data_IF_326229462429
#
_entry.id   IF_326229462429
#
_cell.length_a   1.000
_cell.length_b   1.000
_cell.length_c   1.000
_cell.angle_alpha   90.00
_cell.angle_beta   90.00
_cell.angle_gamma   90.00
#
_symmetry.space_group_name_H-M   'P 1'
#
loop_
_entity.id
_entity.type
_entity.pdbx_description
1 polymer ?
#
# COMPACT_ATOMS: atom_id res chain seq x y z
N UNK A 1 2.44 17.28 -11.81
CA UNK A 1 1.62 18.02 -10.11
C UNK A 1 2.26 17.35 -8.65
N UNK A 2 2.73 18.64 -7.71
CA UNK A 2 3.35 17.39 -6.87
C UNK A 2 2.77 18.18 -5.76
N UNK A 3 2.18 17.42 -4.34
CA UNK A 3 2.27 17.45 -3.14
C UNK A 3 2.73 16.99 -2.26
N UNK A 4 3.46 17.69 -1.22
CA UNK A 4 4.10 17.47 0.10
C UNK A 4 3.22 17.17 1.44
N UNK A 5 3.13 16.23 1.70
CA UNK A 5 2.21 16.19 3.18
C UNK A 5 3.60 16.90 4.05
N UNK A 6 2.82 17.83 4.51
CA UNK A 6 3.29 18.71 5.84
C UNK A 6 2.78 18.45 6.80
N UNK A 7 4.05 17.55 7.90
CA UNK A 7 3.35 16.99 9.19
C UNK A 7 3.23 18.47 10.50
N UNK A 8 3.56 19.33 10.34
CA UNK A 8 3.17 20.91 10.89
C UNK A 8 1.84 21.38 11.26
N UNK A 9 0.87 20.74 10.77
CA UNK A 9 -0.39 20.78 10.63
C UNK A 9 -0.70 20.06 11.94
N UNK A 10 -1.01 20.80 13.57
CA UNK A 10 -1.14 20.54 14.38
C UNK A 10 -2.88 20.06 14.89
N UNK A 11 -3.77 20.38 13.65
CA UNK A 11 -4.79 20.09 13.62
C UNK A 11 -5.43 18.72 13.40
N UNK A 12 -4.54 17.69 13.48
CA UNK A 12 -5.10 16.40 13.53
C UNK A 12 -5.82 15.51 12.59
N UNK A 13 -6.32 16.19 11.50
CA UNK A 13 -7.44 16.02 10.86
C UNK A 13 -6.50 15.26 9.57
N UNK A 14 -5.95 14.12 10.00
CA UNK A 14 -5.76 13.02 8.89
C UNK A 14 -6.66 11.68 8.34
N UNK A 15 -7.81 12.59 7.64
CA UNK A 15 -8.66 11.84 7.49
C UNK A 15 -9.21 11.28 8.69
N UNK A 16 -10.73 10.40 7.85
CA UNK A 16 -11.44 9.47 9.09
C UNK A 16 -10.71 7.94 9.22
N UNK A 17 -10.65 7.72 10.50
CA UNK A 17 -9.12 6.75 10.48
C UNK A 17 -9.23 6.33 11.99
N UNK A 18 -8.40 5.18 12.74
CA UNK A 18 -8.50 4.93 13.79
C UNK A 18 -6.82 5.97 14.69
N UNK A 19 -7.32 6.93 15.16
CA UNK A 19 -6.45 7.57 15.60
C UNK A 19 -5.38 7.01 17.06
N UNK A 20 -5.79 6.17 17.31
CA UNK A 20 -4.99 5.84 18.82
C UNK A 20 -3.82 5.20 18.35
N UNK A 21 -3.21 5.02 17.89
CA UNK A 21 -1.94 4.51 17.21
C UNK A 21 -1.27 5.54 16.15
N UNK A 22 -1.61 7.20 16.32
CA UNK A 22 -1.03 7.92 15.28
C UNK A 22 -0.40 8.61 16.44
N UNK A 23 0.84 9.50 16.10
CA UNK A 23 1.42 10.59 16.63
C UNK A 23 2.47 11.21 15.95
N UNK A 24 2.34 12.52 15.90
CA UNK A 24 3.59 13.43 15.08
C UNK A 24 4.07 13.43 16.22
N UNK A 25 5.54 12.80 16.33
CA UNK A 25 6.93 13.14 17.07
C UNK A 25 7.79 14.06 16.05
N UNK A 26 9.04 14.61 17.37
CA UNK A 26 10.10 14.62 16.38
C UNK A 26 11.17 13.42 16.36
N UNK A 27 11.39 13.14 15.08
CA UNK A 27 11.98 11.65 14.43
C UNK A 27 12.98 11.71 15.58
N UNK A 28 13.09 10.47 15.73
CA UNK A 28 14.31 10.11 17.15
C UNK A 28 15.30 9.43 16.55
N UNK A 29 15.22 9.87 15.06
CA UNK A 29 16.09 8.55 14.24
C UNK A 29 17.75 10.08 14.02
N UNK A 30 16.83 11.10 13.10
CA UNK A 30 17.29 12.34 12.67
C UNK A 30 16.48 13.43 12.91
N UNK A 31 17.07 14.04 14.61
CA UNK A 31 16.68 15.25 15.18
C UNK A 31 16.36 16.29 14.37
N UNK A 32 15.70 17.28 14.45
CA UNK A 32 15.18 18.50 14.11
C UNK A 32 13.72 18.43 12.74
N UNK A 33 13.59 16.70 12.48
CA UNK A 33 12.36 16.84 11.76
C UNK A 33 11.43 16.11 12.37
N UNK A 34 10.35 16.71 12.09
CA UNK A 34 8.99 15.74 12.60
C UNK A 34 8.52 14.76 11.68
N UNK A 35 8.36 13.50 12.61
CA UNK A 35 7.54 12.28 11.75
C UNK A 35 6.01 11.55 12.23
N UNK A 36 5.42 10.91 11.45
CA UNK A 36 4.11 10.23 11.68
C UNK A 36 4.70 9.00 12.43
N UNK A 37 4.28 8.77 13.91
CA UNK A 37 4.87 7.18 14.48
C UNK A 37 3.30 6.51 14.56
N UNK A 38 3.51 5.33 14.82
CA UNK A 38 2.19 5.01 14.17
C UNK A 38 2.16 3.08 14.98
N UNK A 39 2.40 3.42 16.33
CA UNK A 39 2.16 2.50 17.13
C UNK A 39 1.43 1.15 16.91
N UNK A 40 2.20 -0.21 17.52
CA UNK A 40 1.22 -1.28 17.42
C UNK A 40 1.48 -2.26 18.84
N UNK A 41 0.43 -2.09 19.23
CA UNK A 41 0.33 -3.18 20.14
C UNK A 41 0.52 -4.79 19.95
N UNK A 42 1.32 -5.13 20.61
CA UNK A 42 1.58 -6.87 20.96
C UNK A 42 0.14 -7.39 21.08
N UNK A 43 0.08 -8.65 20.08
CA UNK A 43 -0.84 -9.27 19.82
C UNK A 43 -2.07 -9.07 18.86
N UNK A 44 -2.23 -7.23 18.82
CA UNK A 44 -3.36 -7.26 17.92
C UNK A 44 -2.62 -7.30 16.10
N UNK A 45 -4.04 -7.52 15.11
CA UNK A 45 -3.70 -8.03 14.09
C UNK A 45 -5.46 -7.23 13.56
N UNK A 46 -5.20 -6.97 12.08
CA UNK A 46 -6.62 -6.66 11.19
C UNK A 46 -7.32 -6.15 11.83
N UNK A 47 -8.58 -6.37 12.58
CA UNK A 47 -9.46 -6.15 13.19
C UNK A 47 -9.49 -6.47 14.18
N UNK A 48 -8.48 -6.97 14.99
CA UNK A 48 -8.85 -8.06 16.54
C UNK A 48 -7.69 -7.15 17.31
N UNK A 49 -7.87 -7.59 18.38
CA UNK A 49 -6.99 -7.03 19.41
C UNK A 49 -6.55 -7.70 20.12
N UNK A 50 -5.75 -7.56 21.20
CA UNK A 50 -4.37 -8.45 21.90
C UNK A 50 -5.48 -10.24 22.46
N UNK A 51 -6.18 -9.59 22.87
CA UNK A 51 -7.09 -11.48 22.97
C UNK A 51 -7.51 -12.03 21.77
N UNK A 52 -7.28 -11.61 20.52
CA UNK A 52 -8.01 -12.22 19.53
C UNK A 52 -9.68 -11.77 19.15
N UNK A 53 -10.02 -10.84 19.93
CA UNK A 53 -11.54 -10.42 19.91
C UNK A 53 -11.60 -9.23 18.96
N UNK A 54 -12.81 -8.57 18.07
CA UNK A 54 -12.90 -7.99 17.57
C UNK A 54 -12.28 -6.81 18.30
N UNK A 55 -11.67 -5.66 17.70
CA UNK A 55 -10.99 -4.43 18.31
C UNK A 55 -12.28 -3.44 18.48
N UNK A 56 -12.43 -3.19 19.91
CA UNK A 56 -13.04 -1.60 20.39
C UNK A 56 -12.24 -0.39 19.40
N UNK A 57 -13.22 0.23 19.66
CA UNK A 57 -12.52 1.51 18.96
C UNK A 57 -11.27 2.22 18.88
N UNK A 58 -10.63 1.51 19.78
CA UNK A 58 -9.38 1.99 20.64
C UNK A 58 -8.79 0.85 21.15
N UNK A 59 -7.73 0.16 20.13
CA UNK A 59 -7.15 -1.23 20.79
C UNK A 59 -5.58 -0.93 20.65
N UNK A 60 -5.46 0.16 19.36
CA UNK A 60 -3.68 0.49 19.09
C UNK A 60 -3.00 -0.33 18.31
N UNK A 61 -4.32 -1.00 17.17
CA UNK A 61 -3.76 -1.75 16.13
C UNK A 61 -2.27 -1.11 14.55
N UNK A 62 -2.51 0.00 15.19
CA UNK A 62 -1.91 0.71 13.48
C UNK A 62 -2.99 1.39 13.38
N UNK A 63 -2.88 1.98 11.93
CA UNK A 63 -3.74 3.15 11.54
C UNK A 63 -3.69 3.14 10.31
N UNK A 64 -5.29 3.76 9.96
CA UNK A 64 -5.57 3.69 8.17
C UNK A 64 -6.62 4.68 8.16
N UNK A 65 -6.41 5.34 6.65
CA UNK A 65 -7.79 6.55 6.76
C UNK A 65 -6.94 6.58 5.02
N UNK A 66 -7.98 7.04 4.22
CA UNK A 66 -7.63 7.86 3.01
C UNK A 66 -7.61 9.07 2.47
N UNK A 67 -6.38 9.42 2.24
CA UNK A 67 -6.32 11.24 2.01
C UNK A 67 -6.53 11.42 -0.01
N UNK A 68 -7.64 12.17 0.33
CA UNK A 68 -8.10 12.53 -1.57
C UNK A 68 -7.57 13.84 -1.77
N UNK A 69 -6.53 14.91 -1.22
CA UNK A 69 -6.02 15.81 -1.65
C UNK A 69 -6.83 17.23 -2.68
N UNK A 70 -7.32 18.05 -2.83
CA UNK A 70 -7.93 19.16 -2.92
C UNK A 70 -8.01 19.03 -4.59
N UNK A 71 -6.52 19.58 -4.79
CA UNK A 71 -5.99 19.28 -6.39
C UNK A 71 -6.31 17.89 -7.08
N UNK A 72 -6.08 16.58 -6.45
CA UNK A 72 -7.07 15.91 -6.81
C UNK A 72 -8.89 15.56 -7.46
N UNK A 73 -9.04 16.31 -6.33
CA UNK A 73 -10.44 15.81 -6.38
C UNK A 73 -11.16 17.37 -7.41
N UNK A 74 -10.37 18.11 -7.38
CA UNK A 74 -11.03 19.40 -8.39
C UNK A 74 -10.59 18.62 -9.79
N UNK A 75 -9.44 17.77 -9.85
CA UNK A 75 -9.58 17.29 -11.42
C UNK A 75 -10.82 16.48 -11.51
N UNK A 76 -11.42 16.24 -11.23
CA UNK A 76 -12.56 15.60 -11.27
C UNK A 76 -12.63 13.88 -12.36
N UNK A 77 -11.61 13.06 -11.24
CA UNK A 77 -11.52 11.81 -11.69
C UNK A 77 -10.23 11.60 -12.95
N UNK A 78 -10.09 12.59 -13.81
CA UNK A 78 -8.91 12.48 -14.31
C UNK A 78 -7.51 12.17 -14.62
N UNK A 79 -7.10 12.15 -13.09
CA UNK A 79 -5.71 11.52 -12.75
C UNK A 79 -5.93 9.85 -13.00
N UNK A 80 -4.92 9.61 -13.89
CA UNK A 80 -4.56 8.20 -14.59
C UNK A 80 -3.32 8.07 -14.46
N UNK A 81 -2.57 8.61 -13.83
CA UNK A 81 -0.89 8.41 -13.84
C UNK A 81 -0.66 9.02 -12.57
N UNK A 82 -0.47 8.56 -11.34
CA UNK A 82 0.06 9.33 -10.19
C UNK A 82 1.61 8.04 -9.50
N UNK A 83 2.66 8.94 -9.18
CA UNK A 83 3.61 8.28 -8.52
C UNK A 83 3.33 9.05 -6.79
N UNK A 84 3.45 7.88 -5.73
CA UNK A 84 3.10 8.27 -4.30
C UNK A 84 4.87 7.97 -4.06
N UNK A 85 5.09 8.79 -3.40
CA UNK A 85 6.54 8.71 -2.62
C UNK A 85 6.44 9.00 -0.92
N UNK A 86 7.44 8.21 -0.49
CA UNK A 86 7.55 8.19 0.81
C UNK A 86 8.49 7.54 2.18
N UNK A 87 9.15 7.75 2.79
CA UNK A 87 9.92 7.23 3.89
C UNK A 87 9.34 6.34 4.71
N UNK A 88 9.85 4.70 4.85
CA UNK A 88 9.45 4.41 6.07
C UNK A 88 10.56 4.00 6.76
N UNK A 89 10.27 4.02 8.28
CA UNK A 89 11.48 3.53 9.20
C UNK A 89 11.06 2.45 10.39
N UNK A 90 10.94 0.83 10.34
CA UNK A 90 11.22 -0.21 11.16
C UNK A 90 11.80 0.15 12.50
N UNK A 91 11.06 0.01 13.28
CA UNK A 91 11.87 -0.19 14.82
C UNK A 91 13.50 -1.21 14.44
N UNK A 92 14.40 -1.06 15.24
CA UNK A 92 15.55 -1.91 15.02
C UNK A 92 14.96 -3.56 15.32
N UNK A 93 14.14 -3.75 15.96
CA UNK A 93 13.58 -4.83 16.54
C UNK A 93 12.01 -5.42 16.49
N UNK A 94 12.05 -4.70 14.89
CA UNK A 94 10.37 -4.94 14.36
C UNK A 94 10.45 -6.32 13.95
N UNK A 95 9.12 -7.08 14.57
CA UNK A 95 9.42 -8.45 14.33
C UNK A 95 8.14 -8.88 12.97
N UNK A 96 8.74 -9.10 12.07
CA UNK A 96 8.00 -9.26 10.86
C UNK A 96 6.35 -10.02 10.49
N UNK A 97 6.73 -11.26 11.31
CA UNK A 97 5.57 -12.17 11.60
C UNK A 97 5.49 -12.40 10.17
N UNK A 98 4.15 -12.70 10.06
CA UNK A 98 3.61 -13.18 8.42
C UNK A 98 3.19 -12.16 7.45
N UNK A 99 3.46 -10.79 7.78
CA UNK A 99 3.27 -9.60 7.26
C UNK A 99 2.76 -8.72 8.16
N UNK A 100 2.32 -7.62 7.11
CA UNK A 100 1.37 -6.72 7.41
C UNK A 100 1.17 -5.31 6.40
N UNK A 101 0.40 -4.17 6.38
CA UNK A 101 -0.40 -3.26 5.38
C UNK A 101 0.48 -2.25 5.45
N UNK A 102 1.30 -1.64 4.19
CA UNK A 102 2.30 -0.42 4.12
C UNK A 102 1.26 0.65 2.97
N UNK A 103 1.36 1.50 3.20
CA UNK A 103 0.90 3.09 2.45
C UNK A 103 0.83 2.77 1.13
N UNK A 104 -0.79 2.87 -0.08
CA UNK A 104 -0.33 2.47 -0.97
C UNK A 104 -1.39 3.96 -1.83
N UNK A 105 -1.26 3.70 -2.98
CA UNK A 105 -2.49 4.20 -4.28
C UNK A 105 -3.90 3.77 -4.05
N UNK A 106 -4.66 4.45 -3.94
CA UNK A 106 -6.24 4.51 -4.42
C UNK A 106 -7.24 5.51 -5.27
N UNK A 107 -8.30 4.67 -5.66
CA UNK A 107 -9.26 5.60 -6.67
C UNK A 107 -10.45 4.68 -6.54
N UNK A 108 -11.59 5.79 -6.75
CA UNK A 108 -13.09 5.24 -6.94
C UNK A 108 -13.51 5.25 -5.56
N UNK A 109 -14.50 4.02 -5.19
CA UNK A 109 -15.12 3.78 -3.83
C UNK A 109 -13.99 3.26 -2.97
N UNK A 110 -14.57 2.86 -2.01
CA UNK A 110 -13.72 3.00 -0.90
C UNK A 110 -13.58 1.40 -0.22
N UNK A 111 -14.50 0.98 -0.90
CA UNK A 111 -14.62 -0.88 -0.93
C UNK A 111 -13.07 -1.56 -0.91
N UNK A 112 -12.46 -1.15 -1.95
CA UNK A 112 -11.61 -2.25 -2.02
C UNK A 112 -10.55 -2.58 -1.19
N UNK A 113 -10.62 -3.10 -0.21
CA UNK A 113 -9.62 -3.67 0.89
C UNK A 113 -10.67 -4.56 1.82
N UNK A 114 -10.34 -5.31 2.75
CA UNK A 114 -10.53 -6.38 3.56
C UNK A 114 -11.18 -7.37 3.08
N UNK A 115 -11.43 -8.26 1.77
CA UNK A 115 -11.79 -9.15 0.74
C UNK A 115 -13.05 -8.68 0.49
N UNK A 116 -13.12 -7.64 0.15
CA UNK A 116 -14.53 -6.61 -0.55
C UNK A 116 -13.83 -6.28 -1.73
N UNK A 117 -13.66 -6.91 -2.97
CA UNK A 117 -13.58 -6.66 -4.16
C UNK A 117 -14.69 -5.73 -5.25
N UNK A 118 -14.90 -5.32 -5.85
CA UNK A 118 -15.53 -4.26 -6.92
C UNK A 118 -15.00 -3.36 -8.10
N UNK A 119 -15.31 -3.65 -8.81
CA UNK A 119 -15.42 -2.87 -9.81
C UNK A 119 -15.44 -1.28 -9.83
N UNK A 120 -15.83 -0.55 -8.87
CA UNK A 120 -15.88 0.65 -8.75
C UNK A 120 -14.62 1.19 -7.92
N UNK A 121 -13.71 0.33 -7.76
CA UNK A 121 -12.20 0.94 -7.22
C UNK A 121 -11.36 0.35 -7.51
N UNK A 122 -10.02 0.55 -6.84
CA UNK A 122 -9.27 0.07 -7.10
C UNK A 122 -7.93 -0.04 -5.93
N UNK A 123 -7.37 -0.35 -5.63
CA UNK A 123 -6.38 0.17 -4.12
C UNK A 123 -5.05 -0.75 -4.61
N UNK A 124 -3.72 -0.13 -4.29
CA UNK A 124 -2.22 -1.03 -4.76
C UNK A 124 -1.03 -0.51 -3.28
N UNK A 125 -2.01 -0.80 -1.97
CA UNK A 125 -1.13 -0.80 -1.06
C UNK A 125 0.09 -1.74 -0.91
N UNK A 126 1.17 -1.60 -0.23
CA UNK A 126 2.19 -2.38 -0.16
C UNK A 126 1.96 -3.30 0.84
N UNK A 127 3.09 -4.43 1.29
CA UNK A 127 2.69 -5.31 2.65
C UNK A 127 4.49 -5.45 2.67
N UNK A 128 4.69 -5.57 3.77
CA UNK A 128 5.66 -6.58 4.49
C UNK A 128 5.21 -8.12 4.60
N UNK A 129 6.03 -8.69 4.70
CA UNK A 129 5.90 -10.21 4.91
C UNK A 129 6.96 -10.86 5.84
N UNK A 130 7.09 -11.88 6.13
CA UNK A 130 7.86 -12.58 6.91
C UNK A 130 9.59 -12.61 6.38
N UNK A 131 10.63 -12.11 7.17
CA UNK A 131 12.40 -11.76 7.01
C UNK A 131 12.74 -10.42 6.41
N UNK A 132 10.75 -9.36 6.58
CA UNK A 132 11.04 -8.28 5.59
C UNK A 132 11.05 -8.19 4.08
N UNK A 133 10.52 -9.28 3.74
CA UNK A 133 10.28 -9.46 2.27
C UNK A 133 8.98 -8.13 2.00
N UNK A 134 8.98 -7.35 0.75
CA UNK A 134 8.00 -6.94 0.41
C UNK A 134 7.07 -7.40 -0.92
N UNK A 135 5.92 -6.62 -1.32
CA UNK A 135 5.17 -6.62 -1.73
C UNK A 135 4.22 -5.51 -2.40
N UNK A 136 3.35 -5.69 -3.24
CA UNK A 136 2.26 -4.78 -3.99
C UNK A 136 1.21 -5.73 -3.55
N UNK A 137 0.38 -5.05 -2.72
CA UNK A 137 -0.86 -5.88 -2.30
C UNK A 137 -2.16 -5.14 -2.89
N UNK A 138 -2.58 -5.98 -4.47
CA UNK A 138 -3.42 -5.09 -5.25
C UNK A 138 -4.66 -5.71 -4.74
N UNK A 139 -5.66 -4.59 -4.79
CA UNK A 139 -7.17 -5.04 -5.49
C UNK A 139 -7.70 -4.26 -6.48
N UNK A 140 -7.97 -4.91 -7.16
CA UNK A 140 -8.43 -4.54 -8.74
C UNK A 140 -9.78 -5.48 -9.35
N UNK A 141 -10.35 -5.27 -10.68
CA UNK A 141 -11.05 -5.65 -10.75
C UNK A 141 -11.11 -7.32 -11.60
N UNK A 142 -11.73 -8.25 -11.28
CA UNK A 142 -11.41 -9.51 -11.43
C UNK A 142 -11.49 -9.66 -12.99
N UNK A 143 -12.06 -9.10 -13.72
CA UNK A 143 -12.36 -9.24 -15.24
C UNK A 143 -11.22 -8.62 -15.93
N UNK A 144 -10.16 -9.25 -15.69
CA UNK A 144 -8.59 -8.82 -16.09
C UNK A 144 -8.45 -9.30 -17.78
N UNK A 145 -8.98 -9.97 -18.30
CA UNK A 145 -9.00 -10.08 -19.78
C UNK A 145 -10.37 -11.21 -20.32
N UNK A 146 -10.97 -10.35 -21.15
CA UNK A 146 -12.58 -10.76 -22.21
C UNK A 146 -12.32 -12.13 -22.42
N UNK A 147 -13.47 -13.01 -21.33
CA UNK A 147 -13.52 -14.50 -21.71
C UNK A 147 -12.50 -14.98 -20.70
N UNK A 148 -12.30 -14.85 -20.43
CA UNK A 148 -10.87 -15.26 -19.10
C UNK A 148 -11.82 -15.31 -18.02
N UNK A 149 -11.55 -16.54 -16.55
CA UNK A 149 -11.71 -16.15 -15.54
C UNK A 149 -11.03 -15.87 -14.71
N UNK A 150 -10.82 -15.31 -13.60
CA UNK A 150 -9.73 -14.55 -12.87
C UNK A 150 -8.27 -15.28 -12.29
N UNK A 151 -8.98 -16.63 -12.43
CA UNK A 151 -8.21 -17.29 -11.75
C UNK A 151 -7.11 -18.26 -12.82
N UNK A 152 -7.72 -18.39 -13.91
CA UNK A 152 -7.17 -18.82 -15.49
C UNK A 152 -6.18 -17.94 -15.70
N UNK A 153 -6.88 -16.30 -15.59
CA UNK A 153 -5.82 -14.91 -16.05
C UNK A 153 -4.59 -15.26 -14.94
N UNK A 154 -4.73 -15.39 -13.75
CA UNK A 154 -3.40 -15.64 -12.67
C UNK A 154 -2.58 -16.49 -13.30
N UNK A 155 -3.04 -17.57 -13.34
CA UNK A 155 -1.91 -18.78 -13.69
C UNK A 155 -1.14 -18.62 -15.27
N UNK A 156 -1.75 -18.34 -16.37
CA UNK A 156 -1.19 -17.75 -16.88
C UNK A 156 -0.28 -17.02 -16.88
N UNK A 157 -0.24 -16.15 -15.66
CA UNK A 157 0.56 -15.08 -15.42
C UNK A 157 2.01 -15.89 -15.05
N UNK A 158 1.47 -16.81 -13.60
CA UNK A 158 2.56 -17.57 -13.04
C UNK A 158 3.82 -18.45 -13.92
N UNK A 159 3.03 -18.61 -15.18
CA UNK A 159 3.95 -19.20 -16.33
C UNK A 159 5.10 -18.70 -16.78
N UNK A 160 5.35 -17.37 -16.88
CA UNK A 160 6.04 -16.40 -17.29
C UNK A 160 6.95 -15.60 -15.94
N UNK A 161 7.84 -15.90 -16.80
CA UNK A 161 9.45 -15.89 -15.36
C UNK A 161 9.51 -14.64 -14.55
N UNK A 162 8.76 -13.49 -15.52
CA UNK A 162 9.05 -12.09 -15.13
C UNK A 162 7.83 -12.14 -14.03
N UNK A 163 6.83 -12.52 -13.50
CA UNK A 163 5.97 -12.56 -12.74
C UNK A 163 5.62 -14.20 -11.66
N UNK A 164 7.15 -15.04 -11.98
CA UNK A 164 6.69 -15.85 -11.36
C UNK A 164 6.19 -15.77 -9.94
N UNK A 165 6.11 -14.49 -9.40
CA UNK A 165 5.95 -14.20 -7.66
C UNK A 165 4.78 -13.62 -7.11
N UNK A 166 3.58 -13.93 -8.65
CA UNK A 166 2.74 -13.45 -8.50
C UNK A 166 1.28 -14.59 -7.66
N UNK A 167 0.73 -13.71 -6.66
CA UNK A 167 -0.09 -14.67 -6.07
C UNK A 167 -1.24 -14.20 -6.07
N UNK A 168 -2.99 -14.88 -6.42
CA UNK A 168 -4.06 -14.26 -6.53
C UNK A 168 -4.65 -14.77 -5.35
N UNK A 169 -5.31 -14.73 -4.46
CA UNK A 169 -6.07 -15.38 -3.58
C UNK A 169 -7.35 -15.12 -3.93
N UNK A 170 -8.11 -15.95 -3.61
CA UNK A 170 -9.89 -15.76 -4.13
C UNK A 170 -10.60 -15.30 -3.96
N UNK A 171 -10.22 -14.39 -2.60
CA UNK A 171 -10.73 -13.58 -1.42
C UNK A 171 -10.45 -12.10 -1.20
N UNK A 172 -9.09 -12.07 -1.76
CA UNK A 172 -8.08 -11.09 -0.96
C UNK A 172 -7.39 -10.30 -2.46
N UNK A 173 -6.83 -9.14 -1.84
CA UNK A 173 -5.60 -8.31 -3.17
C UNK A 173 -4.95 -9.69 -3.61
N UNK A 174 -4.61 -8.90 -4.94
CA UNK A 174 -3.46 -9.78 -5.45
C UNK A 174 -2.16 -9.84 -5.00
N UNK A 175 -1.00 -10.50 -5.07
CA UNK A 175 0.22 -10.24 -4.60
C UNK A 175 1.28 -10.30 -5.65
N UNK A 176 1.86 -9.53 -5.44
CA UNK A 176 2.72 -8.78 -6.68
C UNK A 176 4.12 -8.68 -6.57
N UNK A 177 4.46 -9.72 -6.67
CA UNK A 177 6.05 -9.28 -6.21
C UNK A 177 7.35 -9.85 -5.48
N UNK A 178 6.30 -10.82 -4.82
CA UNK A 178 6.16 -11.67 -3.21
C UNK A 178 7.79 -11.35 -3.12
N UNK A 179 8.56 -10.78 -1.72
CA UNK A 179 10.20 -10.88 -1.79
C UNK A 179 10.90 -10.63 -2.87
N UNK A 180 10.45 -9.70 -4.10
CA UNK A 180 10.94 -9.05 -4.56
C UNK A 180 12.25 -8.22 -4.16
N UNK A 181 11.89 -7.57 -2.96
CA UNK A 181 12.92 -6.70 -2.33
C UNK A 181 12.65 -6.77 -0.59
N UNK A 182 13.05 -6.74 0.16
CA UNK A 182 13.72 -6.48 1.84
C UNK A 182 13.76 -5.57 2.09
N UNK A 183 12.62 -5.15 2.94
CA UNK A 183 12.84 -3.79 3.86
C UNK A 183 13.62 -4.14 4.85
N UNK A 184 14.65 -3.03 5.52
CA UNK A 184 15.61 -3.07 6.44
C UNK A 184 15.22 -2.71 8.17
N UNK A 185 15.07 -3.30 9.36
CA UNK A 185 15.12 -2.70 10.60
C UNK A 185 15.87 -1.17 10.44
N UNK A 186 15.95 -0.46 11.64
CA UNK A 186 16.80 0.62 11.80
C UNK A 186 17.41 1.30 10.63
N UNK A 187 17.02 1.74 9.83
CA UNK A 187 16.65 2.31 8.78
C UNK A 187 16.04 3.03 7.89
N UNK A 188 15.75 3.91 7.43
CA UNK A 188 14.84 4.59 6.67
C UNK A 188 14.74 3.58 4.79
N UNK A 189 13.83 3.39 5.00
CA UNK A 189 13.57 3.13 3.66
C UNK A 189 12.07 4.00 2.26
N UNK A 190 13.20 3.82 1.45
CA UNK A 190 12.61 5.28 0.28
C UNK A 190 11.84 4.49 0.03
N UNK A 191 10.50 4.59 -0.21
CA UNK A 191 9.52 3.85 -1.22
C UNK A 191 9.12 5.29 -2.02
N UNK A 192 8.88 4.99 -3.35
CA UNK A 192 8.42 5.31 -4.67
C UNK A 192 7.82 4.08 -5.18
N UNK A 193 6.20 4.03 -5.51
CA UNK A 193 5.11 3.37 -6.53
C UNK A 193 4.64 4.52 -7.08
N UNK A 194 4.74 3.94 -8.53
CA UNK A 194 4.08 5.01 -9.75
C UNK A 194 2.36 3.31 -9.95
N UNK A 195 1.41 4.12 -10.57
CA UNK A 195 0.69 3.26 -10.80
C UNK A 195 -0.07 4.02 -12.38
N UNK A 196 0.13 3.57 -12.90
CA UNK A 196 -0.68 3.86 -14.64
C UNK A 196 -2.07 3.04 -14.86
N UNK A 197 -3.46 4.02 -15.05
CA UNK A 197 -4.68 3.33 -15.02
C UNK A 197 -4.73 2.55 -16.42
N UNK A 198 -5.02 1.84 -16.96
CA UNK A 198 -5.48 1.65 -18.37
C UNK A 198 -6.61 2.82 -18.88
N UNK A 199 -6.64 2.62 -20.29
CA UNK A 199 -7.26 3.56 -21.13
C UNK A 199 -8.53 2.74 -21.82
N UNK A 200 -8.49 2.13 -21.74
CA UNK A 200 -9.95 1.04 -22.65
C UNK A 200 -10.18 -0.35 -21.75
N UNK A 201 -11.17 -1.02 -21.48
CA UNK A 201 -11.28 -2.65 -20.96
C UNK A 201 -10.48 -3.34 -21.35
N UNK A 202 -10.37 -4.00 -20.09
CA UNK A 202 -9.46 -4.87 -20.50
C UNK A 202 -7.62 -4.64 -21.01
N UNK A 203 -7.71 -3.37 -21.66
CA UNK A 203 -6.12 -3.11 -21.68
C UNK A 203 -5.23 -2.89 -20.23
N UNK A 204 -4.28 -3.16 -20.73
CA UNK A 204 -2.94 -2.78 -19.34
C UNK A 204 -2.85 -1.81 -18.88
N UNK A 205 -2.55 -1.42 -18.04
CA UNK A 205 -1.99 -0.09 -17.03
C UNK A 205 -0.93 -0.99 -16.45
N UNK A 206 -0.21 -0.40 -15.32
CA UNK A 206 0.83 -1.17 -14.74
C UNK A 206 1.00 -0.98 -13.43
N UNK A 207 1.54 -1.21 -12.59
CA UNK A 207 2.04 -1.00 -11.08
C UNK A 207 3.35 -1.08 -11.30
N UNK A 208 4.65 -0.01 -10.40
CA UNK A 208 5.91 -0.04 -10.70
C UNK A 208 6.12 0.40 -9.31
N UNK A 209 7.18 -0.14 -8.62
CA UNK A 209 7.55 0.04 -7.26
C UNK A 209 9.28 0.14 -7.13
N UNK A 210 9.57 1.49 -6.71
CA UNK A 210 11.07 1.40 -6.27
C UNK A 210 11.35 1.51 -4.86
N UNK A 211 12.45 0.90 -4.67
CA UNK A 211 12.85 0.82 -2.93
C UNK A 211 14.31 1.17 -3.01
N UNK A 212 14.23 2.36 -2.10
CA UNK A 212 16.30 3.20 -2.07
C UNK A 212 16.56 3.65 -3.67
N UNK A 213 15.52 4.08 -4.37
CA UNK A 213 15.99 4.48 -5.73
C UNK A 213 16.01 2.79 -6.62
N UNK A 214 16.32 1.72 -6.54
CA UNK A 214 16.32 0.81 -7.34
C UNK A 214 14.90 0.23 -7.49
N UNK A 215 14.73 0.17 -8.76
CA UNK A 215 13.14 -0.37 -9.32
C UNK A 215 13.18 -2.29 -8.94
N UNK A 216 12.21 -2.40 -7.79
CA UNK A 216 12.07 -3.84 -7.62
C UNK A 216 10.87 -4.81 -8.16
N UNK A 217 9.80 -3.67 -8.39
CA UNK A 217 8.26 -4.70 -8.75
C UNK A 217 8.32 -3.57 -10.07
N UNK A 218 7.73 -4.32 -11.61
CA UNK A 218 7.29 -3.47 -12.30
C UNK A 218 6.40 -4.43 -13.09
N UNK A 219 4.77 -4.67 -13.18
CA UNK A 219 3.97 -5.38 -13.49
C UNK A 219 2.83 -4.22 -14.42
N UNK A 220 3.02 -4.55 -15.64
CA UNK A 220 2.29 -4.40 -17.08
C UNK A 220 1.59 -4.99 -17.84
N UNK A 221 0.78 -5.70 -17.03
CA UNK A 221 0.16 -6.81 -17.94
C UNK A 221 -0.79 -6.79 -16.20
N UNK A 222 -1.60 -5.46 -16.37
CA UNK A 222 -2.78 -5.80 -15.11
C UNK A 222 -3.71 -4.75 -15.44
N UNK A 223 -4.70 -4.83 -15.40
CA UNK A 223 -6.46 -4.04 -15.68
C UNK A 223 -6.54 -3.40 -14.29
N UNK A 224 -6.71 -2.17 -14.41
CA UNK A 224 -6.93 -1.46 -12.84
C UNK A 224 -8.30 -1.14 -12.43
N UNK A 225 -8.95 -1.11 -14.03
CA UNK A 225 -10.68 -0.86 -13.75
C UNK A 225 -11.14 -1.29 -15.19
N UNK A 226 -12.19 -2.01 -15.24
CA UNK A 226 -13.24 -1.41 -16.11
C UNK A 226 -14.48 -0.59 -16.43
N UNK A 227 -14.42 0.56 -15.25
CA UNK A 227 -15.17 1.34 -15.25
C UNK A 227 -14.46 2.85 -15.70
N UNK A 228 -15.00 3.74 -16.15
CA UNK A 228 -13.84 4.86 -16.02
C UNK A 228 -14.15 6.30 -15.82
N UNK A 229 -15.62 5.83 -15.16
CA UNK A 229 -16.34 7.17 -14.20
C UNK A 229 -15.38 7.12 -12.66
N UNK A 230 -14.39 6.69 -12.47
CA UNK A 230 -13.58 6.96 -11.54
C UNK A 230 -12.11 7.28 -11.66
N UNK A 231 -10.58 7.80 -11.06
CA UNK A 231 -8.98 7.85 -11.77
C UNK A 231 -8.35 7.57 -10.03
N UNK A 232 -7.62 7.87 -10.31
CA UNK A 232 -6.44 7.93 -9.07
C UNK A 232 -7.05 8.99 -8.27
N UNK A 233 -7.26 8.89 -6.85
CA UNK A 233 -7.75 9.77 -6.07
C UNK A 233 -7.15 10.30 -4.81
N UNK A 234 -6.05 9.25 -4.41
CA UNK A 234 -4.54 9.66 -3.70
C UNK A 234 -3.91 8.70 -2.95
N UNK A 235 -3.80 8.68 -1.74
CA UNK A 235 -3.18 8.21 -0.73
C UNK A 235 -3.54 7.24 0.05
N UNK A 236 -3.91 5.66 -0.21
CA UNK A 236 -4.60 5.07 1.38
C UNK A 236 -3.45 4.91 2.20
N UNK A 237 -3.31 5.54 3.35
CA UNK A 237 -2.34 5.15 4.26
C UNK A 237 -2.68 3.67 5.11
N UNK A 238 -2.63 2.78 5.21
CA UNK A 238 -3.23 1.81 5.83
C UNK A 238 -1.51 0.61 6.17
N UNK A 239 -1.58 0.79 7.40
CA UNK A 239 -0.43 0.43 8.20
C UNK A 239 -1.17 -0.53 9.45
N UNK A 240 -0.74 -1.73 9.44
CA UNK A 240 -1.49 -3.14 11.08
C UNK A 240 -0.70 -4.14 10.46
N UNK A 241 -0.76 -4.90 11.42
CA UNK A 241 0.06 -6.72 11.47
C UNK A 241 -1.44 -6.87 11.14
N UNK A 242 -1.32 -8.00 10.19
CA UNK A 242 -2.81 -8.40 9.32
C UNK A 242 -2.98 -9.52 8.29
N UNK A 243 -3.79 -10.10 8.75
CA UNK A 243 -4.40 -11.13 8.18
C UNK A 243 -5.65 -11.21 8.57
N UNK A 244 -6.48 -12.79 8.63
CA UNK A 244 -7.92 -13.18 8.97
C UNK A 244 -7.91 -13.63 9.99
N UNK A 245 -6.71 -14.10 10.79
CA UNK A 245 -6.29 -15.36 11.85
C UNK A 245 -5.14 -14.62 12.81
N UNK A 246 -5.61 -14.94 14.35
CA UNK A 246 -3.92 -14.85 15.09
C UNK A 246 -3.12 -15.35 14.73
N UNK A 247 -2.74 -16.01 13.73
CA UNK A 247 -0.91 -15.82 13.81
C UNK A 247 -0.21 -14.84 12.80
N UNK A 248 -1.46 -14.07 12.91
CA UNK A 248 -0.54 -12.71 12.42
C UNK A 248 -0.32 -11.64 13.26
N UNK A 249 -0.61 -11.77 14.68
CA UNK A 249 -0.83 -10.88 15.73
C UNK A 249 0.86 -10.68 15.92
N UNK A 250 0.51 -9.07 16.35
CA UNK A 250 1.68 -8.18 16.37
C UNK A 250 2.61 -8.92 17.53
N UNK A 251 3.65 -9.28 17.56
CA UNK A 251 5.08 -9.88 17.85
C UNK A 251 5.14 -9.90 19.35
N UNK A 252 5.31 -8.25 19.25
CA UNK A 252 5.65 -7.30 20.20
C UNK A 252 5.65 -5.93 20.15
N UNK A 253 5.45 -5.08 21.29
CA UNK A 253 4.71 -3.89 20.89
C UNK A 253 6.18 -3.03 20.52
N UNK A 254 5.51 -2.28 19.23
CA UNK A 254 6.66 -1.62 18.42
C UNK A 254 6.00 -1.01 17.38
N UNK A 255 6.90 0.32 17.01
CA UNK A 255 6.25 1.52 15.77
C UNK A 255 7.43 1.19 14.64
N UNK A 256 6.34 1.59 13.75
CA UNK A 256 6.75 2.28 12.49
C UNK A 256 7.24 4.17 12.02
N UNK A 257 8.04 4.23 11.85
CA UNK A 257 7.78 6.11 11.17
C UNK A 257 7.64 6.22 9.92
N UNK A 258 7.04 7.29 9.41
CA UNK A 258 6.66 7.35 8.15
C UNK A 258 7.06 9.42 8.21
N UNK A 259 7.64 9.67 6.86
CA UNK A 259 8.42 10.77 6.29
C UNK A 259 8.28 11.17 4.97
N UNK A 260 8.09 12.40 4.35
CA UNK A 260 8.41 12.95 3.35
C UNK A 260 7.30 12.11 2.13
N UNK A 261 6.22 12.31 2.75
CA UNK A 261 4.67 11.61 2.12
C UNK A 261 4.64 12.89 0.48
N UNK A 262 4.53 12.26 -0.79
CA UNK A 262 4.76 13.56 -1.77
C UNK A 262 3.66 12.50 -2.87
N UNK A 263 2.66 13.38 -2.95
CA UNK A 263 1.68 12.99 -4.97
C UNK A 263 2.31 13.51 -5.97
N UNK A 264 2.37 13.17 -6.64
CA UNK A 264 2.96 13.52 -8.02
C UNK A 264 2.04 13.01 -8.84
N UNK A 265 1.65 13.66 -10.01
CA UNK A 265 1.22 13.36 -11.76
C UNK A 265 2.50 13.33 -12.78
N UNK A 266 3.83 13.36 -12.00
CA UNK A 266 5.15 14.04 -12.85
C UNK A 266 5.54 12.28 -13.02
N UNK A 267 6.03 12.00 -14.43
CA UNK A 267 6.92 10.45 -14.54
C UNK A 267 8.10 10.64 -13.16
N UNK A 268 7.96 9.66 -12.34
CA UNK A 268 9.64 9.29 -11.44
C UNK A 268 10.93 9.66 -12.30
N UNK A 269 11.97 10.40 -11.83
CA UNK A 269 13.39 10.44 -12.35
C UNK A 269 14.33 9.30 -12.23
N UNK A 270 13.28 7.77 -12.62
CA UNK A 270 14.30 6.87 -11.80
C UNK A 270 14.25 6.22 -12.81
N UNK A 271 15.23 5.40 -13.21
CA UNK A 271 15.13 4.47 -13.62
C UNK A 271 14.35 2.83 -14.49
N UNK A 272 13.08 2.79 -15.04
CA UNK A 272 13.18 1.91 -15.57
C UNK A 272 14.00 0.57 -16.34
N UNK A 273 14.52 -0.17 -15.00
CA UNK A 273 14.91 -1.19 -15.29
C UNK A 273 13.46 -2.31 -15.60
N UNK A 274 14.00 -3.16 -16.81
CA UNK A 274 13.07 -4.44 -16.77
C UNK A 274 13.81 -5.19 -15.87
N UNK A 275 13.44 -5.38 -14.60
CA UNK A 275 13.58 -6.25 -13.75
C UNK A 275 12.25 -6.07 -13.14
N UNK A 276 12.43 -7.50 -12.26
CA UNK A 276 11.08 -8.45 -11.88
C UNK A 276 10.39 -8.12 -10.66
N UNK A 277 9.16 -8.55 -10.39
CA UNK A 277 8.40 -9.01 -9.48
C UNK A 277 7.62 -9.71 -10.34
#
# INVERSE_FOLDING_TARGET
MKQKFDYTDHSGQFGIGEHDSLTIQEDPVNHGQFVLSVFYRQGTFSHHDHSGNECPQICQRGAQFFVNPKKVRDAGHQITDMTLEYEVYFNHSFGWQKGGKLPGLWGGARDCSGGRISDHCFSTRLMWRSGGQGEVYAYVTHDQKAGTDFNSWCDSLKSREIYNKIGCPDHYGIEIGTGAFHFQTGKWNKITQRVQLNSHPHEHGSVTVWVNNNAEIHMNDIVMRNQFNFGIDGLFFSTFYGGNDPSWKCPADTTTLFRNFRLSTDAPQLVQSQLVG
#
